data_IF_599964010068
#
_entry.id   IF_599964010068
#
_cell.length_a   1.000
_cell.length_b   1.000
_cell.length_c   1.000
_cell.angle_alpha   90.00
_cell.angle_beta   90.00
_cell.angle_gamma   90.00
#
_symmetry.space_group_name_H-M   'P 1'
#
loop_
_entity.id
_entity.type
_entity.pdbx_description
1 polymer ?
#
# COMPACT_ATOMS: atom_id res chain seq x y z
N UNK A 1 -14.38 -23.64 -17.10
CA UNK A 1 -14.48 -22.48 -16.43
C UNK A 1 -13.20 -21.70 -15.93
N UNK A 2 -12.06 -22.44 -15.72
CA UNK A 2 -10.70 -21.40 -15.70
C UNK A 2 -10.44 -21.27 -16.75
N UNK A 3 -11.07 -21.27 -18.08
CA UNK A 3 -10.40 -20.68 -18.87
C UNK A 3 -11.27 -18.97 -19.35
N UNK A 4 -12.49 -19.07 -18.52
CA UNK A 4 -13.21 -17.88 -18.48
C UNK A 4 -13.11 -16.79 -17.24
N UNK A 5 -13.04 -17.30 -15.69
CA UNK A 5 -13.34 -17.18 -15.23
C UNK A 5 -11.88 -16.12 -14.49
N UNK A 6 -10.69 -16.60 -14.75
CA UNK A 6 -9.24 -16.15 -14.73
C UNK A 6 -9.06 -14.68 -15.39
N UNK A 7 -9.23 -14.31 -16.31
CA UNK A 7 -9.14 -13.31 -16.85
C UNK A 7 -10.06 -12.35 -16.61
N UNK A 8 -11.24 -12.33 -15.77
CA UNK A 8 -12.27 -11.60 -15.47
C UNK A 8 -12.06 -11.32 -13.73
N UNK A 9 -11.56 -12.39 -12.64
CA UNK A 9 -11.04 -12.13 -11.45
C UNK A 9 -9.43 -11.59 -11.44
N UNK A 10 -8.84 -11.78 -12.25
CA UNK A 10 -7.33 -11.25 -12.16
C UNK A 10 -7.57 -9.69 -11.91
N UNK A 11 -8.34 -9.13 -12.48
CA UNK A 11 -7.95 -7.29 -12.31
C UNK A 11 -8.60 -7.26 -10.82
N UNK A 12 -9.80 -7.58 -10.73
CA UNK A 12 -9.90 -7.13 -9.14
C UNK A 12 -8.88 -7.79 -8.24
N UNK A 13 -8.01 -8.84 -8.38
CA UNK A 13 -7.40 -9.54 -7.11
C UNK A 13 -6.27 -8.39 -7.49
N UNK A 14 -5.48 -7.92 -8.45
CA UNK A 14 -4.48 -7.17 -8.54
C UNK A 14 -4.67 -5.78 -7.65
N UNK A 15 -5.80 -4.81 -7.86
CA UNK A 15 -6.26 -4.01 -7.05
C UNK A 15 -6.08 -4.66 -5.33
N UNK A 16 -7.01 -5.62 -4.99
CA UNK A 16 -6.72 -6.11 -3.54
C UNK A 16 -5.52 -6.11 -3.55
N UNK A 17 -4.41 -6.72 -4.02
CA UNK A 17 -3.17 -6.53 -3.39
C UNK A 17 -2.28 -5.29 -3.25
N UNK A 18 -2.63 -4.28 -4.44
CA UNK A 18 -2.21 -3.06 -3.92
C UNK A 18 -2.77 -2.57 -2.99
N UNK A 19 -4.11 -2.86 -2.70
CA UNK A 19 -4.35 -1.92 -1.02
C UNK A 19 -4.08 -2.77 0.23
N UNK A 20 -4.05 -4.15 -0.27
CA UNK A 20 -3.44 -4.90 1.02
C UNK A 20 -2.03 -4.29 1.30
N UNK A 21 -1.13 -3.47 0.17
CA UNK A 21 0.24 -3.00 0.97
C UNK A 21 0.14 -1.91 1.92
N UNK A 22 -1.13 -1.27 1.37
CA UNK A 22 -1.67 -0.02 2.79
C UNK A 22 -1.80 -0.89 4.11
N UNK A 23 -2.88 -2.05 3.96
CA UNK A 23 -3.31 -2.81 5.65
C UNK A 23 -1.38 -3.25 5.80
N UNK A 24 -0.89 -3.55 5.20
CA UNK A 24 0.63 -4.14 5.44
C UNK A 24 1.66 -3.12 6.36
N UNK A 25 1.51 -1.76 5.86
CA UNK A 25 2.18 -0.85 6.18
C UNK A 25 1.48 -0.59 7.75
N UNK A 26 -0.02 -0.76 7.79
CA UNK A 26 -0.56 0.13 8.94
C UNK A 26 -0.27 -1.08 10.06
N UNK A 27 -0.23 -2.38 9.71
CA UNK A 27 -0.02 -3.55 11.22
C UNK A 27 1.61 -3.40 11.21
N UNK A 28 1.98 -3.64 9.92
CA UNK A 28 3.65 -3.45 10.55
C UNK A 28 4.58 -2.63 12.03
N UNK A 29 3.45 -1.25 11.92
CA UNK A 29 3.74 -0.22 13.26
C UNK A 29 3.69 -1.46 14.56
N UNK A 30 2.38 -2.19 14.59
CA UNK A 30 2.27 -3.18 15.93
C UNK A 30 3.06 -3.86 15.80
N UNK A 31 4.15 -4.52 14.98
CA UNK A 31 5.09 -5.70 15.22
C UNK A 31 6.32 -4.42 15.39
N UNK A 32 6.53 -3.57 14.96
CA UNK A 32 7.78 -2.94 15.39
C UNK A 32 7.67 -2.26 17.11
N UNK A 33 6.41 -1.90 17.15
CA UNK A 33 6.51 -1.37 18.84
C UNK A 33 6.28 -2.32 20.12
N UNK A 34 5.83 -3.92 19.38
CA UNK A 34 5.38 -4.78 20.39
C UNK A 34 6.63 -5.60 20.73
N UNK A 35 7.44 -5.86 19.22
CA UNK A 35 8.66 -6.68 19.12
C UNK A 35 10.31 -5.45 19.62
N UNK A 36 9.80 -4.05 19.64
CA UNK A 36 10.92 -3.68 19.92
C UNK A 36 11.94 -3.86 18.83
N UNK A 37 11.50 -3.97 17.63
CA UNK A 37 12.11 -3.49 16.23
C UNK A 37 12.02 -2.16 15.44
N UNK A 38 13.70 -1.60 14.83
CA UNK A 38 13.51 -0.42 14.71
C UNK A 38 13.10 -0.27 12.97
N UNK A 39 11.26 0.60 13.11
CA UNK A 39 11.28 1.13 11.80
C UNK A 39 10.51 2.60 11.75
N UNK A 40 9.53 2.99 10.62
CA UNK A 40 9.00 3.79 10.68
C UNK A 40 7.77 4.25 11.43
N UNK A 41 7.45 3.02 11.63
CA UNK A 41 6.63 3.06 12.39
C UNK A 41 6.22 3.50 14.00
N UNK A 42 7.25 2.95 14.70
CA UNK A 42 8.00 2.77 15.50
C UNK A 42 8.31 4.27 16.18
N UNK A 43 9.16 4.90 14.78
CA UNK A 43 9.77 6.05 15.00
C UNK A 43 8.66 7.27 14.83
N UNK A 44 7.55 6.93 14.29
CA UNK A 44 6.21 7.98 14.15
C UNK A 44 5.44 7.96 15.68
N UNK A 45 5.31 6.93 16.30
CA UNK A 45 5.00 6.90 17.69
C UNK A 45 5.61 7.12 19.12
N UNK A 46 7.07 7.17 18.62
CA UNK A 46 8.04 7.58 19.51
C UNK A 46 7.94 9.07 18.92
N UNK A 47 8.42 9.78 17.83
CA UNK A 47 7.85 10.88 17.69
C UNK A 47 6.52 11.43 18.12
N UNK A 48 5.54 11.18 18.10
CA UNK A 48 4.06 11.73 18.50
C UNK A 48 4.63 11.39 20.16
N UNK A 49 4.84 10.99 21.35
CA UNK A 49 4.88 10.55 23.00
C UNK A 49 6.06 12.10 23.39
N UNK A 50 7.11 12.13 22.17
CA UNK A 50 8.01 13.42 22.38
C UNK A 50 7.30 14.51 21.84
N UNK A 51 6.45 14.56 21.64
CA UNK A 51 5.42 15.98 20.40
C UNK A 51 6.81 16.36 19.79
N UNK A 52 7.50 14.97 18.69
CA UNK A 52 8.40 16.13 17.67
C UNK A 52 7.37 16.08 16.73
N UNK A 53 6.35 17.36 16.31
CA UNK A 53 5.95 17.46 15.14
C UNK A 53 6.38 16.88 13.94
N UNK A 54 7.46 17.86 13.30
CA UNK A 54 8.21 17.42 12.07
C UNK A 54 8.36 15.90 11.97
N UNK A 55 8.80 15.47 12.65
CA UNK A 55 9.42 13.84 12.64
C UNK A 55 7.80 12.99 12.36
N UNK A 56 6.60 13.34 12.81
CA UNK A 56 5.39 12.60 13.12
C UNK A 56 4.99 13.35 11.26
N UNK A 57 5.39 14.73 10.99
CA UNK A 57 4.82 14.86 9.62
C UNK A 57 5.60 14.43 8.62
N UNK A 58 7.00 14.35 8.20
CA UNK A 58 7.55 13.18 7.62
C UNK A 58 7.81 11.80 7.42
N UNK A 59 6.97 11.96 8.63
CA UNK A 59 7.32 10.11 8.94
C UNK A 59 5.50 9.65 8.08
N UNK A 60 4.51 10.57 8.31
CA UNK A 60 3.24 10.92 7.80
C UNK A 60 3.89 10.90 5.88
N UNK A 61 4.48 11.52 5.54
CA UNK A 61 4.74 12.00 4.37
C UNK A 61 5.31 11.18 3.69
N UNK A 62 6.67 9.98 4.32
CA UNK A 62 6.94 8.95 3.77
C UNK A 62 5.94 7.81 3.59
N UNK A 63 5.07 7.58 4.41
CA UNK A 63 4.23 6.56 4.11
C UNK A 63 3.71 6.48 3.24
N UNK A 64 2.59 7.42 3.28
CA UNK A 64 1.67 7.96 2.33
C UNK A 64 2.73 7.94 0.72
N UNK A 65 3.58 8.43 0.89
CA UNK A 65 4.54 8.09 -0.56
C UNK A 65 4.27 7.08 -1.29
N UNK A 66 5.03 5.90 0.29
CA UNK A 66 5.10 4.74 -0.27
C UNK A 66 3.94 3.98 -1.09
N UNK A 67 2.75 4.19 0.41
CA UNK A 67 1.04 4.12 -0.42
C UNK A 67 0.75 4.01 -1.71
N UNK A 68 0.89 5.58 -2.37
CA UNK A 68 0.70 5.63 -3.00
C UNK A 68 1.25 5.39 -4.39
N UNK A 69 2.43 4.82 -4.18
CA UNK A 69 3.34 4.70 -4.78
C UNK A 69 3.01 2.71 -5.39
N UNK A 70 2.56 2.62 -4.21
CA UNK A 70 2.58 1.21 -4.43
C UNK A 70 0.95 0.83 -4.94
N UNK A 71 -0.05 1.77 -4.89
CA UNK A 71 -1.03 1.88 -5.29
C UNK A 71 -1.41 2.42 -7.16
N UNK A 72 -0.23 2.89 -7.14
CA UNK A 72 -0.49 3.62 -8.76
C UNK A 72 0.55 2.19 -9.52
N UNK A 73 1.32 1.88 -9.12
CA UNK A 73 2.38 0.73 -9.34
C UNK A 73 0.72 -0.27 -9.77
N UNK A 74 -0.05 -0.55 -8.67
CA UNK A 74 -1.41 -1.46 -8.93
C UNK A 74 -2.30 -1.19 -10.28
N UNK A 75 -2.46 -0.08 -10.04
CA UNK A 75 -3.49 0.35 -11.28
C UNK A 75 -2.05 0.44 -12.66
N UNK A 76 -1.21 0.74 -12.43
CA UNK A 76 -0.41 0.38 -14.04
C UNK A 76 -0.38 -0.82 -14.23
N UNK A 77 -0.25 -1.61 -13.45
CA UNK A 77 -0.57 -3.50 -13.52
C UNK A 77 -1.42 -3.62 -14.11
N UNK A 78 -2.91 -3.15 -13.24
CA UNK A 78 -4.15 -3.38 -14.02
C UNK A 78 -4.61 -2.63 -15.48
N UNK A 79 -3.65 -1.68 -15.53
CA UNK A 79 -3.92 -1.09 -17.09
C UNK A 79 -3.41 -1.63 -18.09
N UNK A 80 -2.29 -2.21 -17.93
CA UNK A 80 -1.09 -3.20 -18.67
C UNK A 80 -2.20 -4.61 -19.11
N UNK A 81 -2.79 -5.06 -17.81
CA UNK A 81 -3.55 -6.45 -17.96
C UNK A 81 -4.79 -6.15 -18.61
N UNK A 82 -5.27 -4.89 -18.96
CA UNK A 82 -7.08 -4.81 -19.20
C UNK A 82 -6.90 -4.50 -20.95
N UNK A 83 -7.36 -5.18 -21.34
CA UNK A 83 -7.00 -5.01 -22.88
C UNK A 83 -8.72 -4.24 -23.21
N UNK A 84 -9.10 -4.46 -22.38
CA UNK A 84 -10.97 -3.86 -22.41
C UNK A 84 -10.68 -1.90 -22.73
N UNK A 85 -9.65 -1.73 -22.20
CA UNK A 85 -9.26 0.10 -21.95
C UNK A 85 -9.46 0.53 -23.46
N UNK A 86 -9.10 -0.56 -24.45
CA UNK A 86 -8.44 -0.12 -26.19
C UNK A 86 -9.51 -0.54 -26.82
N UNK A 87 -10.72 -1.27 -26.04
CA UNK A 87 -11.55 -1.40 -27.08
C UNK A 87 -12.62 -0.19 -27.41
N UNK A 88 -13.10 0.41 -25.93
CA UNK A 88 -13.78 1.56 -25.82
C UNK A 88 -13.58 3.25 -26.57
N UNK A 89 -12.55 3.12 -27.15
CA UNK A 89 -12.05 4.39 -27.83
C UNK A 89 -11.97 4.11 -29.33
#
# INVERSE_FOLDING_TARGET
VTGYALPLAILPTVTIIGVGIAWLLSSAVFIEVVFARPGIGALIVNAVRARNYPVVMGGALVTTFLIVTATTMSDLINAALDPRAREEL
#
